data_IF_919121114109
#
_entry.id   IF_919121114109
#
_cell.length_a   1.000
_cell.length_b   1.000
_cell.length_c   1.000
_cell.angle_alpha   90.00
_cell.angle_beta   90.00
_cell.angle_gamma   90.00
#
_symmetry.space_group_name_H-M   'P 1'
#
loop_
_entity.id
_entity.type
_entity.pdbx_description
1 polymer ?
#
# COMPACT_ATOMS: atom_id res chain seq x y z
N UNK A 1 4.60 -3.98 7.27
CA UNK A 1 4.37 -2.66 7.45
C UNK A 1 5.70 -1.42 6.90
N UNK A 2 5.61 -0.72 6.52
CA UNK A 2 6.99 0.14 6.40
C UNK A 2 6.50 1.62 6.71
N UNK A 3 7.28 2.28 8.03
CA UNK A 3 7.00 3.45 8.55
C UNK A 3 7.97 4.52 7.76
N UNK A 4 8.83 4.37 7.25
CA UNK A 4 9.51 5.45 6.67
C UNK A 4 10.17 5.52 5.55
N UNK A 5 10.50 6.31 5.49
CA UNK A 5 11.31 6.35 3.86
C UNK A 5 10.41 6.65 2.54
N UNK A 6 10.62 6.28 1.43
CA UNK A 6 10.25 6.53 -0.04
C UNK A 6 9.22 5.13 -0.16
N UNK A 7 8.49 4.24 0.96
CA UNK A 7 7.98 2.88 0.84
C UNK A 7 7.32 3.18 2.01
N UNK A 8 6.90 4.52 2.65
CA UNK A 8 5.98 4.30 3.78
C UNK A 8 4.86 3.98 3.21
N UNK A 9 3.91 3.45 4.43
CA UNK A 9 2.49 3.00 4.24
C UNK A 9 2.55 1.78 3.22
N UNK A 10 3.42 1.44 2.65
CA UNK A 10 3.51 -0.14 2.07
C UNK A 10 3.43 -1.43 3.14
N UNK A 11 2.71 -2.43 2.68
CA UNK A 11 2.50 -3.46 3.60
C UNK A 11 2.81 -4.75 2.31
N UNK A 12 3.85 -5.54 3.31
CA UNK A 12 4.41 -6.93 2.18
C UNK A 12 5.06 -7.97 3.33
N UNK A 13 5.17 -8.85 2.86
CA UNK A 13 5.69 -9.88 3.55
C UNK A 13 7.83 -9.55 3.46
N UNK A 14 8.05 -10.05 4.34
CA UNK A 14 9.50 -9.88 4.72
C UNK A 14 9.90 -11.10 3.57
N UNK A 15 10.48 -11.30 2.24
CA UNK A 15 11.36 -12.43 1.69
C UNK A 15 12.69 -12.56 2.40
N UNK A 16 13.40 -11.64 2.80
CA UNK A 16 14.94 -12.15 3.00
C UNK A 16 15.55 -10.21 4.09
N UNK A 17 16.40 -10.45 4.84
CA UNK A 17 17.08 -9.48 5.80
C UNK A 17 18.57 -9.73 5.49
N UNK A 18 18.92 -8.64 4.56
CA UNK A 18 20.23 -8.75 4.23
C UNK A 18 21.00 -7.75 5.36
N UNK A 19 22.00 -8.57 6.33
CA UNK A 19 22.88 -8.27 7.52
C UNK A 19 24.34 -7.49 6.38
N UNK A 20 23.98 -6.32 7.16
CA UNK A 20 25.48 -5.75 6.71
C UNK A 20 26.12 -4.91 8.04
N UNK A 21 27.02 -5.64 9.00
CA UNK A 21 27.59 -5.09 9.36
C UNK A 21 28.44 -3.96 10.11
N UNK A 22 28.03 -3.31 10.65
CA UNK A 22 28.42 -1.63 10.44
C UNK A 22 28.02 -0.51 9.78
N UNK A 23 26.48 -1.05 9.15
CA UNK A 23 25.94 -0.45 8.43
C UNK A 23 24.42 -0.63 8.51
N UNK A 24 23.42 -0.21 7.99
CA UNK A 24 21.84 -1.01 7.81
C UNK A 24 21.52 -1.79 7.61
N UNK A 25 20.96 -2.52 8.28
CA UNK A 25 20.53 -4.11 7.32
C UNK A 25 19.67 -3.53 6.89
N UNK A 26 19.19 -4.45 5.34
CA UNK A 26 18.59 -4.43 4.22
C UNK A 26 17.14 -5.06 4.01
N UNK A 27 15.78 -4.57 4.28
CA UNK A 27 15.00 -5.49 4.38
C UNK A 27 13.96 -5.94 2.88
N UNK A 28 14.31 -6.89 2.18
CA UNK A 28 13.30 -7.02 1.27
C UNK A 28 12.32 -7.52 1.25
N UNK A 29 11.27 -6.96 0.73
CA UNK A 29 9.54 -7.26 0.82
C UNK A 29 9.21 -7.47 -0.36
N UNK A 30 7.30 -8.13 -0.51
CA UNK A 30 7.32 -8.20 -1.55
C UNK A 30 5.75 -7.69 -0.83
N UNK A 31 4.55 -7.12 -1.86
CA UNK A 31 3.39 -6.98 -1.57
C UNK A 31 2.74 -7.78 -2.38
N UNK A 32 1.22 -7.37 -1.82
CA UNK A 32 0.12 -8.55 -2.11
C UNK A 32 0.03 -8.50 -3.42
N UNK A 33 0.34 -7.29 -4.34
CA UNK A 33 0.38 -7.56 -5.82
C UNK A 33 1.83 -8.26 -6.62
N UNK A 34 2.69 -8.49 -6.10
CA UNK A 34 3.78 -9.45 -5.95
C UNK A 34 4.89 -8.26 -6.04
N UNK A 35 4.75 -6.81 -5.96
CA UNK A 35 5.49 -5.88 -6.56
C UNK A 35 7.18 -6.17 -5.53
N UNK A 36 7.87 -6.25 -5.84
CA UNK A 36 9.03 -6.36 -5.16
C UNK A 36 9.60 -5.04 -4.33
N UNK A 37 10.20 -4.79 -3.45
CA UNK A 37 10.61 -3.21 -2.68
C UNK A 37 11.73 -3.87 -1.92
N UNK A 38 12.87 -2.64 -1.48
CA UNK A 38 13.53 -2.93 -0.42
C UNK A 38 13.76 -1.41 0.49
N UNK A 39 13.64 -1.77 1.95
CA UNK A 39 13.68 -0.74 2.82
C UNK A 39 14.85 -1.03 3.97
N UNK A 40 15.08 -0.26 4.82
CA UNK A 40 16.29 -0.32 6.16
C UNK A 40 15.01 -1.06 6.50
N UNK A 41 15.75 -2.23 7.71
CA UNK A 41 15.29 -2.88 8.66
C UNK A 41 14.28 -1.97 9.63
N UNK A 42 15.03 -0.86 10.04
CA UNK A 42 14.33 0.26 10.94
C UNK A 42 13.27 0.79 10.87
N UNK A 43 13.05 0.73 9.35
CA UNK A 43 11.55 1.36 9.10
C UNK A 43 10.34 0.46 8.99
N UNK A 44 11.06 -1.37 9.15
CA UNK A 44 9.67 -2.38 8.95
C UNK A 44 8.95 -2.30 10.19
N UNK A 45 7.49 -2.32 10.08
CA UNK A 45 7.09 -2.61 11.39
C UNK A 45 6.28 -4.28 11.31
N UNK A 46 6.31 -5.06 12.24
CA UNK A 46 5.82 -6.30 11.89
C UNK A 46 3.98 -6.04 12.63
N UNK A 47 2.95 -6.57 11.53
CA UNK A 47 1.80 -6.26 11.86
C UNK A 47 0.70 -7.35 12.14
N UNK A 48 1.47 -9.10 11.15
CA UNK A 48 1.01 -10.14 11.55
C UNK A 48 1.97 -10.78 11.07
N UNK A 49 1.50 -12.59 10.91
CA UNK A 49 2.67 -13.30 10.22
C UNK A 49 2.19 -13.73 9.10
N UNK A 50 0.96 -13.37 8.24
CA UNK A 50 0.66 -13.51 6.98
C UNK A 50 0.66 -11.89 6.39
N UNK A 51 0.49 -12.24 5.46
CA UNK A 51 -0.38 -10.85 4.86
C UNK A 51 -2.07 -10.70 4.75
N UNK A 52 -2.09 -11.95 4.55
CA UNK A 52 -4.21 -12.08 4.63
C UNK A 52 -4.23 -12.10 5.91
N UNK A 53 -3.53 -12.44 7.44
CA UNK A 53 -3.77 -12.52 8.67
C UNK A 53 -2.92 -11.76 9.63
N UNK A 54 -3.73 -10.05 9.23
CA UNK A 54 -3.06 -9.23 10.02
C UNK A 54 -4.22 -8.74 11.15
N UNK A 55 -2.80 -8.64 12.09
CA UNK A 55 -3.70 -8.07 13.65
C UNK A 55 -3.92 -6.87 13.51
N UNK A 56 -3.48 -5.79 12.50
CA UNK A 56 -4.53 -4.32 13.25
C UNK A 56 -5.22 -3.83 11.73
N UNK A 57 -6.36 -3.39 11.53
CA UNK A 57 -6.83 -2.94 10.16
C UNK A 57 -5.93 -2.12 9.73
N UNK A 58 -6.15 -1.99 8.49
CA UNK A 58 -5.06 -1.04 7.65
C UNK A 58 -6.31 -0.46 6.29
N UNK A 59 -5.70 1.10 5.87
CA UNK A 59 -6.64 1.52 5.50
C UNK A 59 -7.00 0.93 3.86
N UNK A 60 -7.75 1.41 3.05
CA UNK A 60 -8.47 1.10 2.01
C UNK A 60 -7.27 0.25 0.84
N UNK A 61 -6.32 0.51 0.81
CA UNK A 61 -5.39 0.63 -0.44
C UNK A 61 -4.87 -0.74 0.28
N UNK A 62 -4.64 -1.38 1.81
CA UNK A 62 -4.48 -2.26 2.03
C UNK A 62 -2.68 -2.20 1.86
N UNK A 63 -1.93 -1.07 2.00
CA UNK A 63 -0.70 -0.65 1.59
C UNK A 63 -0.12 -1.23 0.39
N UNK A 64 -0.79 -1.19 -0.77
CA UNK A 64 -0.74 -1.86 -1.86
C UNK A 64 -0.09 -0.13 -2.81
N UNK A 65 0.64 0.17 -3.94
CA UNK A 65 1.00 1.28 -4.43
C UNK A 65 0.41 1.24 -5.84
N UNK A 66 -0.12 1.67 -6.09
CA UNK A 66 -0.72 1.43 -7.72
C UNK A 66 0.35 2.42 -8.67
N UNK A 67 0.34 1.94 -9.98
CA UNK A 67 0.91 2.66 -10.79
C UNK A 67 1.18 3.85 -11.23
N UNK A 68 1.72 4.99 -11.25
CA UNK A 68 0.92 6.22 -11.26
C UNK A 68 -0.11 6.66 -12.49
N UNK A 69 -0.07 5.98 -13.66
CA UNK A 69 -0.37 6.02 -14.84
C UNK A 69 -2.16 4.86 -14.46
N UNK A 70 -2.15 3.85 -13.58
CA UNK A 70 -2.93 3.51 -13.22
C UNK A 70 -3.83 4.25 -12.13
N UNK A 71 -2.92 5.17 -11.33
CA UNK A 71 -3.99 5.81 -10.43
C UNK A 71 -4.46 7.33 -11.38
N UNK A 72 -3.80 7.56 -12.11
CA UNK A 72 -4.18 8.78 -13.25
C UNK A 72 -5.71 8.46 -14.10
N UNK A 73 -5.41 7.29 -14.34
CA UNK A 73 -7.05 6.59 -15.09
C UNK A 73 -8.01 6.35 -14.10
N UNK A 74 -7.44 5.68 -13.00
CA UNK A 74 -8.90 5.60 -11.80
C UNK A 74 -9.38 7.17 -11.41
N UNK A 75 -8.86 8.15 -11.51
CA UNK A 75 -9.20 9.57 -11.06
C UNK A 75 -9.73 10.18 -12.26
N UNK A 76 -9.92 9.99 -13.01
CA UNK A 76 -10.52 10.21 -14.46
C UNK A 76 -11.60 9.14 -14.84
N UNK A 77 -11.38 8.46 -14.71
CA UNK A 77 -12.91 7.43 -14.54
C UNK A 77 -13.69 7.51 -14.01
N UNK A 78 -13.28 7.92 -12.26
CA UNK A 78 -14.05 8.17 -11.00
C UNK A 78 -14.48 9.84 -11.29
N UNK A 79 -13.94 10.65 -11.85
CA UNK A 79 -14.47 11.99 -12.19
C UNK A 79 -15.18 11.86 -13.41
N UNK A 80 -15.21 11.53 -14.37
CA UNK A 80 -16.50 11.20 -15.61
C UNK A 80 -17.74 10.34 -15.01
N UNK A 81 -17.85 9.20 -14.33
CA UNK A 81 -18.65 8.53 -13.93
C UNK A 81 -19.31 9.43 -12.70
N UNK A 82 -18.54 10.65 -11.98
CA UNK A 82 -19.26 11.33 -10.71
C UNK A 82 -19.99 12.45 -11.58
N UNK A 83 -19.50 12.81 -13.39
CA UNK A 83 -20.15 13.82 -13.79
C UNK A 83 -21.82 13.30 -14.69
N UNK A 84 -21.33 12.49 -14.53
CA UNK A 84 -22.78 11.21 -15.37
C UNK A 84 -23.50 10.83 -14.87
N UNK A 85 -23.20 10.77 -13.45
CA UNK A 85 -24.17 10.17 -12.32
C UNK A 85 -25.92 10.68 -13.00
N UNK A 86 -26.51 10.25 -12.77
CA UNK A 86 -28.14 11.34 -12.52
C UNK A 86 -27.86 11.54 -11.16
N UNK A 87 -28.30 13.09 -11.18
CA UNK A 87 -28.26 14.14 -9.81
C UNK A 87 -29.64 13.10 -8.84
N UNK A 88 -29.11 12.43 -8.23
CA UNK A 88 -30.55 12.20 -6.75
C UNK A 88 -31.51 13.24 -6.74
N UNK A 89 -32.77 12.60 -7.31
CA UNK A 89 -33.72 13.64 -6.65
C UNK A 89 -34.19 13.41 -5.73
N UNK A 90 -33.93 14.61 -4.76
CA UNK A 90 -33.77 14.11 -3.38
C UNK A 90 -35.81 14.59 -3.23
N UNK A 91 -36.14 13.45 -2.82
CA UNK A 91 -37.91 13.32 -2.78
C UNK A 91 -37.89 14.01 -1.22
N UNK A 92 -38.12 15.64 -1.10
CA UNK A 92 -39.07 16.55 -0.20
C UNK A 92 -39.88 15.57 0.28
N UNK A 93 -40.51 14.95 1.26
CA UNK A 93 -41.19 14.57 2.22
C UNK A 93 -41.79 15.69 2.98
#
# INVERSE_FOLDING_TARGET
MITGGANRGRVGEIIRIERHPGAFHIARLKDSAGNEFATRAVNVFVIGNDLNNLLVTVPKQQGLRMNVIQEREERLIAAETRKNAPKARKNRK
#
